data_IF_639739206403
#
_entry.id   IF_639739206403
#
_cell.length_a   1.000
_cell.length_b   1.000
_cell.length_c   1.000
_cell.angle_alpha   90.00
_cell.angle_beta   90.00
_cell.angle_gamma   90.00
#
_symmetry.space_group_name_H-M   'P 1'
#
loop_
_entity.id
_entity.type
_entity.pdbx_description
1 polymer ?
#
# COMPACT_ATOMS: atom_id res chain seq x y z
N UNK A 1 -24.59 -6.72 0.54
CA UNK A 1 -25.03 -7.47 -0.63
C UNK A 1 -24.01 -7.51 -1.76
N UNK A 2 -23.05 -8.28 -1.56
CA UNK A 2 -21.86 -8.28 -3.08
C UNK A 2 -21.75 -8.57 -4.23
N UNK A 3 -21.14 -7.28 -5.10
CA UNK A 3 -21.06 -7.44 -6.57
C UNK A 3 -19.80 -8.27 -6.89
N UNK A 4 -19.52 -9.25 -7.16
CA UNK A 4 -18.50 -10.50 -7.77
C UNK A 4 -18.26 -9.48 -8.98
N UNK A 5 -19.29 -8.56 -9.67
CA UNK A 5 -18.66 -8.16 -10.76
C UNK A 5 -17.87 -6.55 -10.63
N UNK A 6 -17.47 -6.30 -9.59
CA UNK A 6 -16.54 -4.87 -9.47
C UNK A 6 -15.42 -5.73 -10.00
N UNK A 7 -15.00 -4.82 -10.93
CA UNK A 7 -13.58 -4.50 -11.98
C UNK A 7 -13.32 -3.24 -12.03
N UNK A 8 -13.72 -2.45 -11.61
CA UNK A 8 -13.33 -0.79 -11.28
C UNK A 8 -13.94 -0.73 -9.74
N UNK A 9 -13.35 0.43 -8.94
CA UNK A 9 -13.32 0.88 -7.92
C UNK A 9 -12.85 2.44 -7.69
N UNK A 10 -13.66 3.44 -7.79
CA UNK A 10 -13.54 4.70 -7.90
C UNK A 10 -13.44 5.07 -6.56
N UNK A 11 -11.92 5.11 -5.82
CA UNK A 11 -11.87 5.27 -4.47
C UNK A 11 -12.25 7.06 -4.25
N UNK A 12 -11.72 7.93 -5.34
CA UNK A 12 -11.88 9.21 -5.23
C UNK A 12 -12.25 10.28 -6.23
N UNK A 13 -11.70 11.61 -6.78
CA UNK A 13 -12.15 11.91 -7.79
C UNK A 13 -10.36 11.72 -8.93
N UNK A 14 -9.59 11.58 -8.62
CA UNK A 14 -8.27 11.32 -8.70
C UNK A 14 -7.69 9.98 -8.50
N UNK A 15 -8.43 8.91 -7.63
CA UNK A 15 -7.53 7.69 -7.95
C UNK A 15 -9.14 6.81 -7.88
N UNK A 16 -8.10 5.94 -9.11
CA UNK A 16 -9.37 4.36 -9.32
C UNK A 16 -8.63 3.12 -9.30
N UNK A 17 -8.79 2.10 -9.08
CA UNK A 17 -8.70 1.06 -9.47
C UNK A 17 -9.31 -0.25 -10.28
N UNK A 18 -8.68 -0.60 -11.14
CA UNK A 18 -9.12 -1.55 -11.93
C UNK A 18 -8.46 -3.17 -11.70
N UNK A 19 -9.13 -4.21 -11.68
CA UNK A 19 -9.00 -5.57 -11.90
C UNK A 19 -8.73 -5.72 -13.60
N UNK A 20 -7.03 -5.73 -14.42
CA UNK A 20 -7.36 -5.94 -15.50
C UNK A 20 -6.73 -7.47 -15.41
N UNK A 21 -7.59 -8.54 -15.77
CA UNK A 21 -6.67 -9.98 -16.15
C UNK A 21 -7.13 -10.02 -14.66
N UNK A 22 -5.72 -10.72 -14.16
CA UNK A 22 -5.18 -11.09 -12.78
C UNK A 22 -4.88 -10.08 -11.97
N UNK A 23 -4.47 -9.03 -12.32
CA UNK A 23 -3.61 -7.54 -11.79
C UNK A 23 -4.51 -6.60 -11.81
N UNK A 24 -4.15 -5.82 -10.43
CA UNK A 24 -4.91 -4.80 -9.85
C UNK A 24 -4.02 -3.65 -10.37
N UNK A 25 -4.75 -2.63 -11.21
CA UNK A 25 -3.98 -1.42 -11.68
C UNK A 25 -4.54 -0.46 -10.92
N UNK A 26 -3.82 0.44 -10.72
CA UNK A 26 -4.30 1.47 -10.61
C UNK A 26 -3.64 3.04 -10.86
N UNK A 27 -4.54 3.64 -10.89
CA UNK A 27 -4.66 4.81 -11.50
C UNK A 27 -4.40 6.41 -10.62
N UNK A 28 -3.95 7.04 -10.83
CA UNK A 28 -4.24 8.47 -10.58
C UNK A 28 -4.01 9.67 -10.84
N UNK A 29 -4.83 10.17 -11.44
CA UNK A 29 -5.42 11.50 -11.99
C UNK A 29 -5.42 10.89 -13.78
N UNK A 30 -6.25 10.26 -13.62
CA UNK A 30 -6.43 9.07 -15.12
C UNK A 30 -5.01 8.58 -15.70
N UNK A 31 -3.87 8.60 -15.26
CA UNK A 31 -2.99 8.11 -15.46
C UNK A 31 -2.11 6.52 -14.67
N UNK A 32 -2.13 5.54 -15.65
CA UNK A 32 -1.55 4.63 -14.88
C UNK A 32 -0.55 5.38 -13.88
N UNK A 33 -0.78 4.53 -12.77
CA UNK A 33 0.18 4.79 -11.30
C UNK A 33 1.36 4.01 -11.22
N UNK A 34 0.64 2.36 -10.90
CA UNK A 34 1.49 1.39 -11.01
C UNK A 34 0.64 -0.14 -10.73
N UNK A 35 1.26 -1.16 -11.51
CA UNK A 35 0.61 -2.49 -11.14
C UNK A 35 0.73 -2.67 -9.67
N UNK A 36 -0.16 -3.33 -9.11
CA UNK A 36 -0.24 -3.78 -8.14
C UNK A 36 -0.04 -5.51 -8.30
N UNK A 37 0.93 -5.85 -7.94
CA UNK A 37 1.23 -7.23 -7.99
C UNK A 37 1.16 -8.06 -6.81
N UNK A 38 0.97 -7.47 -5.43
CA UNK A 38 0.55 -8.51 -4.61
C UNK A 38 0.56 -7.55 -3.05
N UNK A 39 -0.95 -8.21 -2.34
CA UNK A 39 -1.16 -7.27 -0.87
C UNK A 39 0.20 -7.94 0.16
N UNK A 40 0.88 -7.22 0.55
CA UNK A 40 1.92 -7.20 1.83
C UNK A 40 1.00 -6.93 2.76
N UNK A 41 -0.22 -7.41 2.98
CA UNK A 41 -0.71 -7.17 4.53
C UNK A 41 -0.91 -8.92 4.99
N UNK A 42 0.12 -9.67 5.36
CA UNK A 42 0.10 -10.18 6.52
C UNK A 42 -0.07 -9.05 7.61
N UNK A 43 -0.87 -8.84 8.55
CA UNK A 43 -0.23 -8.36 10.16
C UNK A 43 -1.00 -9.46 9.99
N UNK A 44 0.48 -10.69 10.92
CA UNK A 44 -0.03 -11.84 11.51
C UNK A 44 -0.75 -11.87 13.06
N UNK A 45 -2.19 -12.37 12.64
CA UNK A 45 -3.22 -12.31 13.77
C UNK A 45 -2.59 -13.16 15.11
N UNK A 46 -1.42 -13.85 15.14
CA UNK A 46 -0.58 -14.08 16.35
C UNK A 46 0.02 -13.11 17.39
N UNK A 47 0.44 -12.37 17.14
CA UNK A 47 1.05 -11.24 17.81
C UNK A 47 0.21 -9.81 17.80
N UNK A 48 -0.72 -9.32 18.20
CA UNK A 48 -1.80 -8.32 18.66
C UNK A 48 -0.94 -7.74 19.91
N UNK A 49 0.20 -8.24 20.50
CA UNK A 49 0.74 -7.80 21.65
C UNK A 49 1.81 -7.17 21.14
N UNK A 50 2.48 -7.64 20.48
CA UNK A 50 4.45 -7.11 19.58
C UNK A 50 4.24 -5.98 18.88
N UNK A 51 2.72 -5.12 18.61
CA UNK A 51 2.72 -4.30 17.68
C UNK A 51 2.64 -2.67 18.39
N UNK A 52 2.77 -2.62 19.91
CA UNK A 52 2.96 -1.36 20.74
C UNK A 52 4.22 -0.46 20.29
N UNK A 53 4.26 0.13 19.76
CA UNK A 53 5.39 0.91 19.43
C UNK A 53 6.14 0.77 18.07
N UNK A 54 5.31 0.90 17.04
CA UNK A 54 5.38 0.58 15.65
C UNK A 54 4.98 2.21 15.05
N UNK A 55 5.39 3.21 14.60
CA UNK A 55 5.74 3.86 13.98
C UNK A 55 5.43 4.14 12.67
N UNK A 56 5.49 2.96 11.94
CA UNK A 56 5.23 2.98 10.55
C UNK A 56 4.82 1.76 10.24
N UNK A 57 4.14 1.60 8.57
CA UNK A 57 3.92 0.83 8.25
C UNK A 57 5.26 -0.41 7.35
N UNK A 58 6.11 0.97 7.16
CA UNK A 58 7.73 0.28 7.04
C UNK A 58 8.40 -0.62 8.21
N UNK A 59 7.73 0.11 9.09
CA UNK A 59 8.99 -0.75 10.38
C UNK A 59 7.48 -2.45 10.78
N UNK A 60 6.24 -2.69 10.40
CA UNK A 60 5.85 -3.37 10.34
C UNK A 60 5.91 -4.91 9.60
N UNK A 61 6.45 -4.48 8.43
CA UNK A 61 7.04 -5.10 7.41
C UNK A 61 8.04 -5.88 7.50
N UNK A 62 8.91 -5.25 8.12
CA UNK A 62 10.36 -5.31 8.91
C UNK A 62 9.94 -6.85 9.79
N UNK A 63 9.31 -7.03 10.53
CA UNK A 63 8.72 -7.68 11.70
C UNK A 63 7.85 -8.76 10.86
N UNK A 64 7.20 -8.57 9.92
CA UNK A 64 7.09 -10.11 9.05
C UNK A 64 8.32 -10.59 7.84
N UNK A 65 8.65 -11.73 8.40
CA UNK A 65 9.67 -12.84 7.28
C UNK A 65 9.49 -12.14 5.82
N UNK A 66 8.85 -11.04 5.50
CA UNK A 66 8.46 -10.78 3.89
C UNK A 66 9.03 -9.81 3.63
N UNK A 67 9.73 -9.36 2.60
CA UNK A 67 10.57 -8.49 1.98
C UNK A 67 9.38 -7.83 0.35
N UNK A 68 9.54 -6.45 0.33
CA UNK A 68 9.02 -6.19 -0.72
C UNK A 68 9.79 -5.45 -1.37
N UNK A 69 10.53 -6.07 -3.27
CA UNK A 69 11.59 -6.31 -3.60
C UNK A 69 11.01 -6.03 -5.02
N UNK A 70 10.75 -5.09 -5.86
CA UNK A 70 10.48 -4.81 -7.00
C UNK A 70 8.65 -5.71 -7.25
N UNK A 71 7.89 -4.81 -6.58
CA UNK A 71 6.77 -5.87 -6.17
C UNK A 71 6.73 -7.14 -6.49
N UNK A 72 8.13 -7.55 -5.83
CA UNK A 72 8.02 -9.31 -5.43
C UNK A 72 8.18 -9.68 -4.13
N UNK A 73 7.56 -10.65 -3.66
CA UNK A 73 7.47 -10.92 -2.21
C UNK A 73 8.66 -12.21 -2.16
N UNK A 74 9.86 -11.52 -0.98
CA UNK A 74 10.98 -12.50 -0.95
C UNK A 74 10.91 -12.90 0.76
N UNK A 75 11.27 -13.51 0.73
CA UNK A 75 11.30 -14.23 2.44
C UNK A 75 12.55 -14.30 3.01
N UNK A 76 13.40 -14.44 4.05
CA UNK A 76 14.57 -14.76 4.91
C UNK A 76 14.48 -16.32 4.77
N UNK A 77 15.28 -16.81 4.20
CA UNK A 77 15.53 -18.45 4.53
C UNK A 77 17.08 -18.51 4.29
N UNK A 78 17.22 -19.49 5.71
CA UNK A 78 18.91 -19.13 6.22
C UNK A 78 19.66 -18.87 5.99
N UNK A 79 19.73 -17.45 6.13
CA UNK A 79 20.26 -15.98 6.01
C UNK A 79 20.52 -15.44 4.32
N UNK A 80 19.28 -16.04 3.89
CA UNK A 80 19.49 -15.38 2.45
C UNK A 80 17.94 -15.26 1.85
N UNK A 81 17.37 -13.89 1.19
CA UNK A 81 16.67 -13.67 0.80
C UNK A 81 16.22 -14.78 -0.73
N UNK A 82 15.12 -15.61 -0.43
CA UNK A 82 14.57 -16.45 -1.42
C UNK A 82 13.14 -15.99 -1.79
N UNK A 83 12.84 -15.96 -2.89
CA UNK A 83 11.71 -15.39 -3.70
C UNK A 83 10.59 -16.02 -2.88
N UNK A 84 9.35 -15.61 -2.40
CA UNK A 84 8.77 -15.96 -1.73
C UNK A 84 7.21 -16.19 -2.72
N UNK A 85 6.98 -17.05 -2.87
CA UNK A 85 5.33 -17.25 -3.97
C UNK A 85 4.35 -17.61 -3.15
N UNK A 86 4.56 -17.41 -1.41
CA UNK A 86 3.36 -17.51 -0.24
C UNK A 86 2.62 -15.79 -0.29
N UNK A 87 1.80 -15.98 -2.20
CA UNK A 87 0.87 -15.45 -2.14
C UNK A 87 -0.05 -16.85 -1.81
N UNK A 88 -0.81 -16.97 -0.45
CA UNK A 88 -2.24 -17.82 -0.59
C UNK A 88 -2.75 -17.60 -2.40
N UNK A 89 -3.43 -18.53 -2.84
CA UNK A 89 -3.96 -18.62 -4.14
C UNK A 89 -5.19 -17.79 -3.76
N UNK A 90 -4.98 -15.93 -3.30
CA UNK A 90 -5.95 -15.52 -3.36
C UNK A 90 -6.34 -15.25 -4.39
N UNK A 91 -8.01 -15.39 -4.95
CA UNK A 91 -7.97 -15.15 -6.54
C UNK A 91 -8.44 -13.44 -6.50
N UNK A 92 -7.83 -13.28 -7.65
CA UNK A 92 -7.21 -11.82 -7.92
C UNK A 92 -8.40 -10.83 -7.74
N UNK A 93 -9.92 -11.25 -7.74
CA UNK A 93 -11.23 -10.74 -6.89
C UNK A 93 -11.08 -10.31 -5.65
N UNK A 94 -10.57 -11.61 -4.95
CA UNK A 94 -10.31 -11.43 -3.25
C UNK A 94 -9.22 -10.24 -3.30
N UNK A 95 -7.77 -9.65 -3.70
CA UNK A 95 -6.83 -9.34 -3.72
C UNK A 95 -7.50 -7.59 -4.07
N UNK A 96 -8.18 -7.98 -5.11
CA UNK A 96 -8.48 -6.71 -5.56
C UNK A 96 -9.56 -5.47 -4.40
N UNK A 97 -10.44 -6.69 -4.01
CA UNK A 97 -10.84 -5.95 -3.34
C UNK A 97 -10.29 -5.32 -1.69
N UNK A 98 -8.96 -6.52 -1.42
CA UNK A 98 -8.48 -6.12 -0.04
C UNK A 98 -7.13 -4.37 -0.69
N UNK A 99 -6.83 -4.37 -1.47
CA UNK A 99 -6.49 -3.20 -2.23
C UNK A 99 -7.35 -2.14 -2.15
N UNK A 100 -8.76 -2.17 -2.46
CA UNK A 100 -9.71 -1.04 -2.45
C UNK A 100 -10.07 -0.43 -0.91
N UNK A 101 -9.53 -1.47 -0.18
CA UNK A 101 -9.75 -1.74 0.89
C UNK A 101 -9.06 -0.01 1.89
N UNK A 102 -8.04 -0.65 1.47
CA UNK A 102 -6.18 -0.07 1.97
C UNK A 102 -6.63 1.14 1.73
N UNK A 103 -6.61 1.33 0.07
CA UNK A 103 -6.78 2.48 -0.46
C UNK A 103 -7.93 3.69 0.29
N UNK A 104 -9.01 2.84 0.21
CA UNK A 104 -10.33 3.34 1.14
C UNK A 104 -9.58 4.19 1.99
N UNK A 105 -9.42 2.89 3.36
CA UNK A 105 -8.98 3.35 4.54
C UNK A 105 -7.95 4.47 4.75
N UNK A 106 -7.25 4.51 3.49
CA UNK A 106 -6.34 5.51 3.81
C UNK A 106 -6.46 6.69 3.15
N UNK A 107 -7.32 7.20 2.41
CA UNK A 107 -7.94 7.96 2.01
C UNK A 107 -9.04 8.89 2.96
N UNK A 108 -9.43 7.59 3.95
CA UNK A 108 -10.87 8.25 5.08
C UNK A 108 -9.40 8.55 6.37
N UNK A 109 -8.58 8.11 6.71
CA UNK A 109 -7.93 8.61 7.58
C UNK A 109 -6.41 9.90 7.65
N UNK A 110 -7.36 10.88 6.61
CA UNK A 110 -6.41 11.69 6.06
C UNK A 110 -4.98 11.96 4.88
N UNK A 111 -4.73 10.78 4.05
CA UNK A 111 -3.93 10.11 3.74
C UNK A 111 -2.55 9.91 4.81
N UNK A 112 -2.95 9.53 5.73
CA UNK A 112 -1.92 8.59 7.04
C UNK A 112 -0.93 7.73 6.48
N UNK A 113 0.15 8.18 5.77
CA UNK A 113 1.02 7.18 5.42
C UNK A 113 1.74 6.32 6.44
N UNK A 114 0.84 5.82 7.60
CA UNK A 114 1.82 4.71 8.21
C UNK A 114 0.08 3.23 7.94
N UNK A 115 -0.55 3.74 7.04
CA UNK A 115 -1.72 2.66 6.49
C UNK A 115 -1.25 2.25 5.21
N UNK A 116 -0.30 2.79 4.51
CA UNK A 116 0.34 2.51 3.12
C UNK A 116 1.60 2.43 3.17
N UNK A 117 2.28 1.64 2.42
CA UNK A 117 3.42 1.24 2.80
C UNK A 117 4.16 2.28 1.86
N UNK A 118 5.66 2.76 2.38
CA UNK A 118 6.32 4.40 1.92
C UNK A 118 6.35 4.24 0.70
N UNK A 119 7.22 3.27 -0.26
CA UNK A 119 6.70 2.80 -1.52
C UNK A 119 5.70 2.76 -2.50
N UNK A 120 4.69 3.28 -1.71
CA UNK A 120 3.16 3.70 -2.33
C UNK A 120 2.77 4.39 -2.16
N UNK A 121 2.81 4.65 -0.99
CA UNK A 121 2.26 6.16 -0.09
C UNK A 121 2.85 7.63 -0.80
N UNK A 122 3.91 7.40 -0.81
CA UNK A 122 4.89 8.63 -0.85
C UNK A 122 4.83 9.00 -2.84
N UNK A 123 4.61 8.54 -3.26
CA UNK A 123 5.01 8.53 -4.59
C UNK A 123 3.39 8.63 -5.46
N UNK A 124 2.59 8.07 -4.74
CA UNK A 124 0.92 8.30 -5.01
C UNK A 124 0.41 10.08 -4.09
N UNK A 125 0.97 10.26 -2.88
CA UNK A 125 0.74 11.88 -2.58
C UNK A 125 1.28 12.95 -3.61
N UNK A 126 2.73 12.55 -4.15
CA UNK A 126 3.60 13.36 -4.75
C UNK A 126 2.08 13.53 -6.39
N UNK A 127 1.83 12.42 -6.62
CA UNK A 127 0.85 12.74 -8.18
C UNK A 127 -0.29 13.53 -7.71
N UNK A 128 -0.62 12.99 -6.67
CA UNK A 128 -2.26 13.75 -6.07
C UNK A 128 -1.96 15.55 -5.95
N UNK A 129 -0.65 15.26 -5.61
CA UNK A 129 -0.17 16.85 -5.45
C UNK A 129 -0.24 17.68 -6.75
N UNK A 130 0.14 16.86 -7.75
CA UNK A 130 0.55 17.47 -9.10
C UNK A 130 -0.90 17.48 -9.61
N UNK A 131 -1.69 16.53 -9.42
CA UNK A 131 -3.25 16.85 -9.86
C UNK A 131 -4.26 17.52 -9.12
N UNK A 132 -3.61 18.62 -8.29
CA UNK A 132 -3.82 19.71 -7.73
C UNK A 132 -4.46 19.23 -6.75
N UNK A 133 -4.79 18.01 -6.26
CA UNK A 133 -5.59 18.02 -4.56
C UNK A 133 -4.95 18.78 -3.30
N UNK A 134 -5.35 19.77 -2.80
CA UNK A 134 -5.02 20.77 -1.77
C UNK A 134 -5.04 19.84 -0.33
N UNK A 135 -5.57 18.22 -0.31
CA UNK A 135 -5.18 17.88 1.01
C UNK A 135 -3.59 16.69 0.83
N UNK A 136 -3.45 16.44 -0.12
CA UNK A 136 -2.39 15.58 -0.69
C UNK A 136 -1.20 16.85 -0.79
N UNK A 137 -1.32 17.64 -0.74
CA UNK A 137 -0.35 19.19 -1.02
C UNK A 137 -0.17 19.45 0.43
N UNK A 138 -0.62 19.48 1.39
CA UNK A 138 -0.40 19.30 2.75
C UNK A 138 0.14 18.36 3.40
N UNK A 139 -0.25 16.96 3.20
CA UNK A 139 0.19 15.97 4.36
C UNK A 139 1.72 15.57 3.34
N UNK A 140 1.69 15.95 1.97
CA UNK A 140 3.30 15.14 1.39
C UNK A 140 4.31 16.57 1.88
N UNK A 141 4.28 17.64 2.63
CA UNK A 141 4.73 18.89 3.15
C UNK A 141 4.90 18.31 4.14
N UNK A 142 3.97 17.93 4.68
CA UNK A 142 4.51 17.35 6.06
C UNK A 142 5.13 16.36 6.42
N UNK A 143 5.27 15.48 6.36
CA UNK A 143 5.90 14.63 5.73
C UNK A 143 7.10 14.39 5.38
N UNK A 144 7.43 15.75 4.20
CA UNK A 144 9.24 15.97 3.96
C UNK A 144 9.88 16.49 5.00
N UNK A 145 9.06 17.19 5.62
CA UNK A 145 9.63 18.53 7.06
C UNK A 145 9.91 17.32 7.77
N UNK A 146 8.64 16.27 8.42
CA UNK A 146 9.07 15.43 9.54
C UNK A 146 10.36 14.22 9.01
N UNK A 147 10.73 13.96 7.29
CA UNK A 147 11.66 13.22 7.38
C UNK A 147 13.37 14.34 7.50
N UNK A 148 12.84 15.21 7.17
CA UNK A 148 14.37 16.11 6.58
C UNK A 148 14.42 16.75 8.42
N UNK A 149 13.61 16.58 9.50
CA UNK A 149 13.66 17.03 10.84
C UNK A 149 14.06 15.51 12.10
N UNK A 150 13.68 14.56 10.83
CA UNK A 150 14.67 13.33 11.99
C UNK A 150 16.12 13.57 11.99
N UNK A 151 16.56 13.02 12.41
CA UNK A 151 18.16 13.16 12.62
C UNK A 151 18.25 11.86 12.59
N UNK A 152 19.42 11.29 11.28
CA UNK A 152 19.78 9.96 11.50
C UNK A 152 20.43 9.06 12.13
N UNK A 153 19.77 8.15 13.02
CA UNK A 153 19.83 7.46 14.31
C UNK A 153 20.16 6.03 13.60
#
# INVERSE_FOLDING_TARGET
MFNYNMKEFKANKYILLRLEGIYTQMYANNERFIECVRLILEIPRKEVESFNGIESMDEASELSDHYLIDNEIYKEEHGKLAYSPYSYDIPPETEFWGHCSNIQAWIENDYNTFILHSNIAFPLLKELTNAGDPKAKRVFKEEIANRMSSPLS
#
